data_IF_090761600372
#
_entry.id   IF_090761600372
#
_cell.length_a   1.000
_cell.length_b   1.000
_cell.length_c   1.000
_cell.angle_alpha   90.00
_cell.angle_beta   90.00
_cell.angle_gamma   90.00
#
_symmetry.space_group_name_H-M   'P 1'
#
loop_
_entity.id
_entity.type
_entity.pdbx_description
1 polymer ?
#
# COMPACT_ATOMS: atom_id res chain seq x y z
N UNK A 1 48.72 27.22 -1.66
CA UNK A 1 47.49 27.70 -2.08
C UNK A 1 46.39 26.86 -1.37
N UNK A 2 45.93 27.26 0.00
CA UNK A 2 45.08 27.00 0.69
C UNK A 2 43.55 27.13 0.00
N UNK A 3 43.08 25.65 -0.05
CA UNK A 3 41.24 26.30 -0.26
C UNK A 3 40.85 26.24 0.63
N UNK A 4 39.62 26.90 0.90
CA UNK A 4 38.94 27.68 1.91
C UNK A 4 37.78 26.02 2.28
N UNK A 5 37.80 25.02 3.06
CA UNK A 5 37.03 23.86 3.22
C UNK A 5 35.55 25.00 4.14
N UNK A 6 34.37 24.34 3.28
CA UNK A 6 33.33 24.65 3.50
C UNK A 6 32.68 23.76 4.19
N UNK A 7 32.25 23.92 5.63
CA UNK A 7 32.27 22.69 6.74
C UNK A 7 30.58 23.03 6.23
N UNK A 8 29.84 21.83 6.53
CA UNK A 8 28.15 21.82 6.19
C UNK A 8 27.58 22.44 7.22
N UNK A 9 28.53 22.62 8.92
CA UNK A 9 28.11 23.72 9.30
C UNK A 9 27.88 25.26 9.02
N UNK A 10 28.56 25.71 8.35
CA UNK A 10 28.74 26.63 7.58
C UNK A 10 27.50 27.23 6.82
N UNK A 11 27.24 26.30 5.39
CA UNK A 11 26.62 26.12 5.12
C UNK A 11 25.04 26.39 5.56
N UNK A 12 24.83 25.57 6.10
CA UNK A 12 23.46 25.43 7.39
C UNK A 12 23.51 26.82 7.83
N UNK A 13 24.66 27.72 8.00
CA UNK A 13 24.27 29.11 8.91
C UNK A 13 23.55 30.30 7.38
N UNK A 14 24.26 29.93 6.84
CA UNK A 14 23.92 30.88 5.61
C UNK A 14 22.40 31.17 5.26
N UNK A 15 21.93 29.87 5.03
CA UNK A 15 20.61 29.59 4.66
C UNK A 15 19.84 30.22 5.89
N UNK A 16 19.71 29.73 7.34
CA UNK A 16 19.35 30.74 8.40
C UNK A 16 18.83 32.42 8.37
N UNK A 17 19.93 33.35 7.93
CA UNK A 17 20.31 34.44 7.83
C UNK A 17 19.17 34.67 6.55
N UNK A 18 19.09 33.92 5.50
CA UNK A 18 18.33 34.90 4.31
C UNK A 18 17.09 34.75 4.38
N UNK A 19 16.53 33.20 4.97
CA UNK A 19 15.02 32.86 5.50
C UNK A 19 14.35 33.53 6.54
N UNK A 20 14.87 35.16 7.00
CA UNK A 20 14.10 35.48 7.92
C UNK A 20 14.02 37.09 7.09
N UNK A 21 13.74 37.51 6.40
CA UNK A 21 13.35 38.69 5.49
C UNK A 21 12.86 38.19 4.74
N UNK A 22 11.63 37.29 4.34
CA UNK A 22 10.70 37.63 3.51
C UNK A 22 9.67 36.55 4.60
N UNK A 23 8.68 36.79 5.48
CA UNK A 23 7.72 35.91 5.96
C UNK A 23 6.76 35.33 4.31
N UNK A 24 6.86 35.01 3.72
CA UNK A 24 6.15 34.67 2.70
C UNK A 24 5.39 33.65 3.20
N UNK A 25 4.09 34.22 3.30
CA UNK A 25 3.06 33.35 3.98
C UNK A 25 2.84 32.35 2.53
N UNK A 26 3.76 31.24 2.74
CA UNK A 26 3.20 29.70 1.71
C UNK A 26 1.83 29.27 2.30
N UNK A 27 0.65 30.07 1.38
CA UNK A 27 -0.09 29.25 1.28
C UNK A 27 0.17 27.93 0.60
N UNK A 28 -0.32 27.24 2.06
CA UNK A 28 -0.86 25.11 1.60
C UNK A 28 -2.06 25.26 0.03
N UNK A 29 -1.49 24.21 -0.66
CA UNK A 29 -2.58 23.90 -1.75
C UNK A 29 -3.77 24.09 -1.64
N UNK A 30 -4.75 24.08 -2.73
CA UNK A 30 -6.06 23.78 -2.00
C UNK A 30 -6.24 22.51 -2.02
N UNK A 31 -7.47 21.98 -1.75
CA UNK A 31 -7.78 20.24 -2.32
C UNK A 31 -7.60 20.42 -3.47
N UNK A 32 -7.02 18.98 -4.04
CA UNK A 32 -6.82 18.39 -5.35
C UNK A 32 -7.99 17.84 -5.60
N UNK A 33 -8.47 18.60 -6.93
CA UNK A 33 -9.79 18.66 -7.50
C UNK A 33 -9.57 16.71 -8.15
N UNK A 34 -9.77 16.36 -7.86
CA UNK A 34 -10.36 14.79 -8.69
C UNK A 34 -11.46 14.74 -9.56
N UNK A 35 -10.76 14.09 -10.75
CA UNK A 35 -12.20 14.10 -11.91
C UNK A 35 -13.39 13.12 -11.59
N UNK A 36 -14.94 13.41 -11.17
CA UNK A 36 -16.10 12.03 -10.83
C UNK A 36 -15.56 11.87 -9.38
N UNK A 37 -16.71 11.28 -9.70
CA UNK A 37 -16.82 11.13 -7.81
C UNK A 37 -16.01 10.22 -7.07
N UNK A 38 -15.52 10.35 -5.81
CA UNK A 38 -14.44 8.93 -5.24
C UNK A 38 -14.98 7.70 -5.20
N UNK A 39 -13.84 6.92 -5.66
CA UNK A 39 -14.26 5.20 -5.42
C UNK A 39 -13.65 4.89 -4.92
N UNK A 40 -14.04 3.91 -3.71
CA UNK A 40 -13.00 3.17 -3.05
C UNK A 40 -13.48 1.78 -3.52
N UNK A 41 -12.60 0.87 -4.17
CA UNK A 41 -13.08 -0.64 -4.73
C UNK A 41 -12.10 -1.29 -3.16
N UNK A 42 -13.02 -2.22 -2.56
CA UNK A 42 -12.58 -2.82 -1.52
C UNK A 42 -12.52 -4.51 -1.81
N UNK A 43 -11.19 -5.09 -1.53
CA UNK A 43 -10.71 -6.28 -1.54
C UNK A 43 -11.01 -7.32 -0.40
N UNK A 44 -10.13 -8.09 -1.15
CA UNK A 44 -10.04 -9.40 0.43
C UNK A 44 -8.79 -10.10 0.27
N UNK A 45 -8.09 -10.09 0.89
CA UNK A 45 -7.06 -11.16 1.13
C UNK A 45 -7.43 -12.32 1.57
N UNK A 46 -6.98 -13.41 0.64
CA UNK A 46 -7.51 -14.92 1.24
C UNK A 46 -6.50 -15.54 2.36
N UNK A 47 -5.22 -15.08 2.97
CA UNK A 47 -4.49 -14.72 3.94
C UNK A 47 -5.86 -14.48 4.98
N UNK A 48 -6.52 -13.82 4.85
CA UNK A 48 -7.41 -13.86 6.25
C UNK A 48 -8.37 -14.84 6.83
N UNK A 49 -8.41 -15.93 5.45
CA UNK A 49 -9.46 -17.61 5.01
C UNK A 49 -8.09 -18.54 5.49
N UNK A 50 -6.91 -17.99 6.02
CA UNK A 50 -5.75 -19.45 6.04
C UNK A 50 -6.68 -20.41 6.93
N UNK A 51 -6.97 -20.52 7.69
CA UNK A 51 -7.72 -21.49 8.94
C UNK A 51 -8.85 -22.30 7.68
N UNK A 52 -9.46 -22.01 6.88
CA UNK A 52 -10.23 -22.77 5.67
C UNK A 52 -10.06 -22.87 4.88
N UNK A 53 -8.84 -22.50 4.56
CA UNK A 53 -8.59 -22.98 2.87
C UNK A 53 -7.25 -23.27 3.19
N UNK A 54 -6.69 -23.56 4.39
CA UNK A 54 -5.49 -25.05 4.47
C UNK A 54 -6.05 -26.37 4.47
N UNK A 55 -6.41 -27.51 4.13
CA UNK A 55 -6.41 -28.52 4.55
C UNK A 55 -6.01 -29.34 5.77
N UNK A 56 -6.39 -29.94 6.63
CA UNK A 56 -5.68 -30.53 7.33
C UNK A 56 -5.41 -31.70 6.55
N UNK A 57 -4.07 -32.39 7.44
CA UNK A 57 -3.56 -33.78 6.51
C UNK A 57 -4.62 -34.90 6.53
N UNK A 58 -4.92 -35.81 5.27
CA UNK A 58 -6.04 -36.12 5.71
C UNK A 58 -7.30 -36.31 5.36
N UNK A 59 -7.91 -34.23 5.31
CA UNK A 59 -8.87 -34.06 5.09
C UNK A 59 -9.32 -32.85 4.00
N UNK A 60 -10.26 -32.88 3.25
CA UNK A 60 -10.18 -31.79 2.45
C UNK A 60 -9.72 -30.41 3.24
N UNK A 61 -9.53 -29.38 2.77
CA UNK A 61 -10.26 -27.87 3.28
C UNK A 61 -11.55 -27.55 3.72
N UNK A 62 -11.71 -26.68 4.78
CA UNK A 62 -12.85 -25.99 5.00
C UNK A 62 -13.69 -25.50 3.46
N UNK A 63 -12.49 -25.17 3.07
CA UNK A 63 -13.09 -24.14 1.97
C UNK A 63 -12.33 -24.10 0.88
N UNK A 64 -12.86 -24.35 -0.64
CA UNK A 64 -11.37 -23.88 -1.51
C UNK A 64 -11.58 -22.61 -2.29
N UNK A 65 -10.83 -22.60 -3.36
CA UNK A 65 -10.70 -20.90 -4.06
C UNK A 65 -11.62 -20.58 -4.14
N UNK A 66 -12.61 -21.16 -5.17
CA UNK A 66 -13.92 -21.26 -5.66
C UNK A 66 -14.94 -20.44 -4.34
N UNK A 67 -14.81 -21.16 -3.36
CA UNK A 67 -15.88 -21.13 -2.08
C UNK A 67 -15.19 -19.60 -1.54
N UNK A 68 -14.35 -19.19 -1.80
CA UNK A 68 -13.98 -17.86 -1.14
C UNK A 68 -14.21 -17.12 -1.77
N UNK A 69 -14.40 -17.14 -3.34
CA UNK A 69 -14.37 -16.03 -4.22
C UNK A 69 -15.99 -15.87 -4.18
N UNK A 70 -17.04 -17.41 -4.21
CA UNK A 70 -18.30 -17.29 -3.58
C UNK A 70 -18.61 -16.19 -2.44
N UNK A 71 -17.79 -16.49 -1.51
CA UNK A 71 -18.23 -15.73 -0.30
C UNK A 71 -17.65 -14.06 -0.51
N UNK A 72 -16.75 -14.00 -0.89
CA UNK A 72 -16.89 -12.42 -1.39
C UNK A 72 -17.73 -11.85 -2.03
N UNK A 73 -17.75 -12.70 -3.10
CA UNK A 73 -19.21 -12.15 -4.00
C UNK A 73 -20.02 -12.20 -3.18
N UNK A 74 -20.66 -12.60 -2.52
CA UNK A 74 -21.69 -11.92 -1.41
C UNK A 74 -21.31 -11.00 -0.21
N UNK A 75 -20.51 -11.13 -0.18
CA UNK A 75 -19.92 -9.26 0.95
C UNK A 75 -20.14 -8.33 -0.14
N UNK A 76 -20.55 -8.31 -0.97
CA UNK A 76 -20.48 -7.13 -2.25
C UNK A 76 -19.60 -6.62 -2.51
N UNK A 77 -17.66 -7.14 -2.36
CA UNK A 77 -16.71 -6.59 -3.00
C UNK A 77 -16.36 -6.90 -4.42
N UNK A 78 -15.72 -5.54 -4.53
CA UNK A 78 -15.30 -5.32 -6.24
C UNK A 78 -14.13 -6.46 -6.79
N UNK A 79 -12.96 -7.05 -5.83
CA UNK A 79 -12.51 -8.66 -5.68
C UNK A 79 -12.49 -8.74 -4.65
N UNK A 80 -10.77 -9.72 -4.59
CA UNK A 80 -10.42 -10.38 -3.73
C UNK A 80 -8.65 -10.74 -4.38
N UNK A 81 -8.10 -10.95 -3.11
CA UNK A 81 -6.70 -11.37 -3.78
C UNK A 81 -6.02 -12.81 -3.17
N UNK A 82 -5.70 -13.42 -3.82
CA UNK A 82 -6.26 -14.86 -3.55
C UNK A 82 -4.45 -15.47 -3.00
N UNK A 83 -3.57 -14.80 -2.80
CA UNK A 83 -2.72 -15.17 -2.60
C UNK A 83 -1.47 -16.72 -2.95
N UNK A 84 -0.18 -16.59 -3.29
CA UNK A 84 0.19 -17.30 -3.95
C UNK A 84 0.32 -19.04 -2.77
N UNK A 85 -0.15 -19.01 -1.47
CA UNK A 85 0.25 -19.89 -0.63
C UNK A 85 -1.00 -21.11 -1.13
N UNK A 86 -1.96 -21.10 -1.58
CA UNK A 86 -3.41 -21.93 -1.71
C UNK A 86 -3.23 -22.06 -2.90
N UNK A 87 -2.39 -22.19 -4.02
CA UNK A 87 -2.27 -22.78 -5.43
C UNK A 87 -1.33 -23.38 -4.86
N UNK A 88 -1.57 -24.60 -6.15
CA UNK A 88 -0.08 -25.71 -6.46
C UNK A 88 1.07 -25.38 -6.78
N UNK A 89 2.14 -25.75 -6.20
CA UNK A 89 3.43 -25.23 -6.66
C UNK A 89 4.02 -25.62 -7.91
N UNK A 90 3.74 -26.62 -8.07
CA UNK A 90 3.69 -27.09 -9.28
C UNK A 90 2.26 -27.15 -10.26
N UNK A 91 2.28 -26.44 -11.09
CA UNK A 91 0.80 -26.15 -12.33
C UNK A 91 1.38 -27.06 -13.44
N UNK A 92 0.22 -28.45 -13.15
CA UNK A 92 0.03 -29.26 -14.32
C UNK A 92 -0.92 -28.95 -15.30
N UNK A 93 -0.82 -29.44 -16.50
CA UNK A 93 -1.72 -28.92 -17.93
C UNK A 93 -2.76 -29.74 -17.45
#
# INVERSE_FOLDING_TARGET
MNKPTSTRRKFCRGIALAGSLAPFSSSAIGPIKRAGSPRLKLSLAAYSFRGQLTAKPGSPGAMDMMGFIDWCSSQDLDGFEPTSYFFPKEITP
#
